data_IF_025746735507
#
_entry.id   IF_025746735507
#
_cell.length_a   1.000
_cell.length_b   1.000
_cell.length_c   1.000
_cell.angle_alpha   90.00
_cell.angle_beta   90.00
_cell.angle_gamma   90.00
#
_symmetry.space_group_name_H-M   'P 1'
#
loop_
_entity.id
_entity.type
_entity.pdbx_description
1 polymer ?
#
# COMPACT_ATOMS: atom_id res chain seq x y z
N UNK A 1 -15.88 34.48 -31.03
CA UNK A 1 -15.55 35.49 -29.57
C UNK A 1 -15.58 33.73 -29.00
N UNK A 2 -14.56 33.86 -28.40
CA UNK A 2 -14.59 32.50 -27.03
C UNK A 2 -13.72 33.23 -26.05
N UNK A 3 -14.56 32.53 -24.99
CA UNK A 3 -13.50 33.02 -23.28
C UNK A 3 -13.72 31.95 -22.67
N UNK A 4 -13.40 31.16 -22.73
CA UNK A 4 -13.14 29.92 -21.78
C UNK A 4 -12.32 30.42 -21.04
N UNK A 5 -12.82 30.80 -19.66
CA UNK A 5 -12.44 30.66 -18.48
C UNK A 5 -11.81 29.57 -17.61
N UNK A 6 -11.07 29.15 -18.04
CA UNK A 6 -9.86 28.41 -17.25
C UNK A 6 -9.43 28.55 -15.60
N UNK A 7 -10.21 28.64 -14.94
CA UNK A 7 -10.52 29.08 -13.47
C UNK A 7 -9.17 27.69 -12.81
N UNK A 8 -7.77 27.87 -13.25
CA UNK A 8 -6.77 27.07 -11.89
C UNK A 8 -7.16 27.31 -11.02
N UNK A 9 -7.97 26.27 -10.23
CA UNK A 9 -8.06 25.86 -8.39
C UNK A 9 -6.62 26.37 -8.36
N UNK A 10 -6.06 27.16 -7.77
CA UNK A 10 -4.80 27.52 -6.76
C UNK A 10 -4.75 26.19 -5.93
N UNK A 11 -4.17 25.22 -5.96
CA UNK A 11 -3.70 24.08 -5.02
C UNK A 11 -2.94 25.10 -4.43
N UNK A 12 -3.33 25.23 -3.19
CA UNK A 12 -2.72 26.21 -1.99
C UNK A 12 -1.35 25.14 -1.77
N UNK A 13 0.12 25.95 -2.51
CA UNK A 13 1.81 25.23 -2.05
C UNK A 13 1.07 24.81 -0.57
N UNK A 14 1.99 23.02 -0.40
CA UNK A 14 1.57 22.91 0.81
C UNK A 14 2.57 24.05 1.55
N UNK A 15 2.14 23.91 2.66
CA UNK A 15 2.67 25.00 3.92
C UNK A 15 3.91 24.61 3.88
N UNK A 16 4.79 25.82 3.58
CA UNK A 16 6.55 25.30 4.00
C UNK A 16 6.50 24.69 5.39
N UNK A 17 6.94 23.80 5.78
CA UNK A 17 7.01 22.79 6.64
C UNK A 17 8.45 23.73 7.03
N UNK A 18 7.75 24.39 8.18
CA UNK A 18 9.35 24.99 8.56
C UNK A 18 10.37 24.05 9.45
N UNK A 19 11.31 23.97 9.06
CA UNK A 19 11.86 22.79 9.74
C UNK A 19 12.57 22.47 11.37
N UNK A 20 11.63 23.68 12.01
CA UNK A 20 11.68 23.45 13.31
C UNK A 20 10.50 22.12 13.88
N UNK A 21 9.35 21.77 13.08
CA UNK A 21 8.62 20.86 14.03
C UNK A 21 9.81 19.57 13.73
N UNK A 22 10.46 19.19 14.78
CA UNK A 22 11.26 18.26 14.39
C UNK A 22 9.80 16.66 14.26
N UNK A 23 10.63 16.55 13.00
CA UNK A 23 9.63 15.22 12.33
C UNK A 23 9.82 13.79 13.22
N UNK A 24 9.19 13.66 13.77
CA UNK A 24 9.38 12.13 14.79
C UNK A 24 8.74 11.44 14.05
N UNK A 25 9.60 10.01 13.11
CA UNK A 25 8.61 9.02 12.75
C UNK A 25 8.79 8.12 13.28
N UNK A 26 7.15 7.80 13.34
CA UNK A 26 6.90 6.57 14.02
C UNK A 26 7.76 5.72 14.46
N UNK A 27 7.78 4.86 15.64
CA UNK A 27 8.99 3.64 15.83
C UNK A 27 9.17 2.77 14.73
N UNK A 28 10.18 2.17 14.29
CA UNK A 28 9.67 1.24 13.50
C UNK A 28 9.66 -0.42 14.93
N UNK A 29 8.59 -0.68 14.47
CA UNK A 29 8.13 -2.10 15.05
C UNK A 29 8.87 -3.37 13.97
N UNK A 30 9.80 -3.99 14.92
CA UNK A 30 10.38 -5.24 14.51
C UNK A 30 8.92 -6.14 14.59
N UNK A 31 8.75 -7.52 14.15
CA UNK A 31 7.75 -8.39 14.10
C UNK A 31 8.52 -9.79 14.14
N UNK A 32 8.18 -10.24 15.22
CA UNK A 32 8.50 -12.15 14.95
C UNK A 32 7.76 -12.74 13.69
N UNK A 33 8.38 -13.88 13.33
CA UNK A 33 7.78 -14.74 12.41
C UNK A 33 6.30 -15.09 12.63
N UNK A 34 6.01 -15.19 13.53
CA UNK A 34 4.69 -15.69 13.76
C UNK A 34 3.73 -14.12 13.86
N UNK A 35 4.11 -12.94 14.35
CA UNK A 35 3.29 -12.08 14.16
C UNK A 35 3.10 -11.42 12.84
N UNK A 36 4.34 -11.84 11.89
CA UNK A 36 4.53 -11.17 10.53
C UNK A 36 3.32 -11.92 9.54
N UNK A 37 3.34 -13.27 10.05
CA UNK A 37 2.37 -14.07 9.39
C UNK A 37 1.43 -13.33 9.58
N UNK A 38 0.65 -13.44 11.06
CA UNK A 38 -0.69 -12.84 11.79
C UNK A 38 -1.16 -11.74 10.84
N UNK A 39 0.24 -10.62 10.96
CA UNK A 39 -0.19 -9.13 9.97
C UNK A 39 -0.32 -9.39 8.76
N UNK A 40 0.53 -10.30 7.55
CA UNK A 40 -0.06 -10.59 6.54
C UNK A 40 -1.64 -10.91 6.68
N UNK A 41 -1.88 -12.22 7.02
CA UNK A 41 -2.96 -12.73 7.33
C UNK A 41 -4.01 -11.61 7.34
N UNK A 42 -4.14 -10.93 8.05
CA UNK A 42 -5.00 -9.38 8.41
C UNK A 42 -5.02 -8.48 7.41
N UNK A 43 -3.95 -8.05 7.00
CA UNK A 43 -3.82 -7.52 5.38
C UNK A 43 -4.18 -8.03 4.11
N UNK A 44 -4.12 -9.55 4.22
CA UNK A 44 -4.88 -9.93 2.95
C UNK A 44 -6.31 -10.17 3.31
N UNK A 45 -6.68 -10.77 4.64
CA UNK A 45 -8.47 -10.42 4.52
C UNK A 45 -8.82 -9.26 4.17
N UNK A 46 -8.43 -7.32 4.78
CA UNK A 46 -8.83 -5.83 4.40
C UNK A 46 -8.59 -5.78 2.98
N UNK A 47 -7.84 -6.31 2.30
CA UNK A 47 -7.50 -5.69 1.17
C UNK A 47 -7.79 -6.53 0.52
N UNK A 48 -8.15 -7.86 -0.31
CA UNK A 48 -8.20 -8.24 -0.95
C UNK A 48 -9.85 -9.53 -0.12
N UNK A 49 -10.11 -9.99 0.69
CA UNK A 49 -10.90 -10.53 1.14
C UNK A 49 -10.26 -12.01 1.35
N UNK A 50 -9.24 -12.01 1.45
CA UNK A 50 -8.52 -13.59 1.27
C UNK A 50 -7.98 -13.85 2.51
N UNK A 51 -7.29 -15.04 3.10
CA UNK A 51 -6.42 -15.51 3.95
C UNK A 51 -5.58 -15.19 3.89
N UNK A 52 -4.40 -15.01 3.99
CA UNK A 52 -2.89 -14.63 3.93
C UNK A 52 -2.26 -16.27 2.90
N UNK A 53 -2.59 -17.39 3.56
CA UNK A 53 -2.72 -18.50 3.01
C UNK A 53 -3.19 -18.72 1.25
N UNK A 54 -4.55 -18.23 0.96
CA UNK A 54 -5.13 -18.38 0.08
C UNK A 54 -4.34 -17.03 -0.81
N UNK A 55 -4.11 -16.05 -0.12
CA UNK A 55 -3.21 -15.28 -0.93
C UNK A 55 -2.16 -15.64 -1.88
N UNK A 56 -1.42 -16.36 -1.13
CA UNK A 56 -0.19 -16.96 -1.34
C UNK A 56 -0.02 -17.93 -2.41
N UNK A 57 -0.90 -18.67 -2.19
CA UNK A 57 -1.32 -19.80 -3.08
C UNK A 57 -1.87 -19.31 -4.56
N UNK A 58 -2.47 -18.59 -4.49
CA UNK A 58 -3.06 -17.84 -5.71
C UNK A 58 -2.06 -16.87 -6.58
N UNK A 59 -0.99 -16.32 -5.65
CA UNK A 59 0.14 -15.42 -5.96
C UNK A 59 1.27 -16.65 -6.71
N UNK A 60 1.22 -18.17 -5.88
CA UNK A 60 2.53 -18.65 -6.59
C UNK A 60 1.60 -19.47 -7.90
N UNK A 61 0.66 -19.29 -7.83
CA UNK A 61 -0.22 -19.72 -9.42
C UNK A 61 0.07 -19.19 -10.41
N UNK A 62 0.24 -17.82 -9.88
CA UNK A 62 0.63 -16.72 -11.04
C UNK A 62 -0.40 -15.77 -11.69
N UNK A 63 -1.83 -15.90 -10.45
CA UNK A 63 -3.27 -15.34 -10.70
C UNK A 63 -3.19 -14.21 -10.66
N UNK A 64 -2.27 -13.00 -10.67
CA UNK A 64 -2.29 -11.46 -10.13
C UNK A 64 -0.45 -11.19 -11.18
N UNK A 65 -0.37 -12.12 -12.21
CA UNK A 65 0.80 -11.48 -13.61
C UNK A 65 -0.23 -10.87 -14.09
N UNK A 66 0.81 -9.41 -14.62
CA UNK A 66 0.30 -8.84 -15.80
C UNK A 66 -1.00 -7.50 -14.74
N UNK A 67 -1.23 -7.97 -13.45
CA UNK A 67 -2.57 -7.01 -13.33
C UNK A 67 -2.19 -5.38 -13.48
N UNK A 68 -2.96 -4.65 -13.76
CA UNK A 68 -3.33 -3.32 -13.91
C UNK A 68 -2.56 -2.49 -12.26
N UNK A 69 -2.26 -1.71 -12.74
CA UNK A 69 -1.96 -0.48 -11.26
C UNK A 69 -2.79 0.17 -11.17
N UNK A 70 -4.18 -0.22 -10.61
CA UNK A 70 -5.56 0.48 -10.67
C UNK A 70 -5.96 0.07 -8.98
N UNK A 71 -6.68 0.72 -8.51
CA UNK A 71 -7.01 0.52 -7.25
C UNK A 71 -6.76 -0.68 -6.47
N UNK A 72 -7.36 -1.75 -7.67
CA UNK A 72 -7.06 -3.20 -6.93
C UNK A 72 -5.81 -3.52 -7.03
N UNK A 73 -5.19 -3.79 -8.51
CA UNK A 73 -3.57 -3.57 -8.39
C UNK A 73 -3.10 -3.08 -7.21
N UNK A 74 -3.00 -1.58 -7.14
CA UNK A 74 -2.45 -1.61 -5.95
C UNK A 74 -2.02 -2.30 -4.48
N UNK A 75 -3.56 -3.10 -4.47
CA UNK A 75 -3.77 -3.29 -3.43
C UNK A 75 -2.73 -4.98 -2.60
N UNK A 76 -2.99 -5.84 -4.07
CA UNK A 76 -1.86 -6.62 -4.43
C UNK A 76 -0.52 -6.50 -4.60
N UNK A 77 -0.05 -5.06 -5.33
CA UNK A 77 1.35 -4.73 -4.86
C UNK A 77 1.62 -4.30 -3.47
N UNK A 78 0.71 -4.10 -2.61
CA UNK A 78 0.76 -4.26 -1.50
C UNK A 78 1.29 -5.44 -0.44
N UNK A 79 0.98 -6.29 -0.73
CA UNK A 79 0.67 -7.64 -0.64
C UNK A 79 2.10 -8.18 -0.94
N UNK A 80 2.15 -7.93 -2.17
CA UNK A 80 3.62 -8.66 -2.75
C UNK A 80 4.58 -8.53 -1.78
N UNK A 81 4.61 -7.22 -1.99
CA UNK A 81 5.82 -6.41 -0.91
C UNK A 81 6.16 -6.98 0.65
N UNK A 82 5.02 -7.64 1.05
CA UNK A 82 4.94 -8.19 2.41
C UNK A 82 5.40 -9.56 2.20
N UNK A 83 5.54 -10.60 1.28
CA UNK A 83 5.63 -11.98 0.93
C UNK A 83 6.65 -12.04 1.21
N UNK A 84 8.33 -11.05 0.95
CA UNK A 84 9.72 -11.65 1.86
C UNK A 84 9.68 -11.82 3.55
N UNK A 85 8.53 -11.34 3.99
CA UNK A 85 8.54 -11.17 5.61
C UNK A 85 7.85 -12.39 6.00
N UNK A 86 6.80 -13.11 5.41
CA UNK A 86 6.51 -14.37 5.63
C UNK A 86 6.64 -15.41 5.13
N UNK A 87 7.78 -15.88 4.10
CA UNK A 87 8.46 -16.97 3.75
C UNK A 87 9.55 -16.81 4.54
N UNK A 88 10.23 -18.37 4.60
CA UNK A 88 11.68 -19.01 4.96
C UNK A 88 12.67 -18.40 3.95
#
# INVERSE_FOLDING_TARGET
>A
MVVVNRRTRHRPEPPAIDAEDGFVLPPVIELSDEEARAHFDRQARRLVGLSGEEFLRRYDHGDYAGIEEDDFGRRIILLEMSIPFVRP
#
